data_IF_169428276316
#
_entry.id   IF_169428276316
#
_cell.length_a   1.000
_cell.length_b   1.000
_cell.length_c   1.000
_cell.angle_alpha   90.00
_cell.angle_beta   90.00
_cell.angle_gamma   90.00
#
_symmetry.space_group_name_H-M   'P 1'
#
loop_
_entity.id
_entity.type
_entity.pdbx_description
1 polymer ?
#
# COMPACT_ATOMS: atom_id res chain seq x y z
N UNK A 1 0.22 -12.23 49.51
CA UNK A 1 0.37 -12.57 47.93
C UNK A 1 -0.08 -11.72 47.21
N UNK A 2 0.25 -10.99 46.56
CA UNK A 2 0.01 -9.55 46.16
C UNK A 2 -0.10 -10.07 44.21
N UNK A 3 -1.21 -10.56 43.60
CA UNK A 3 -1.65 -10.54 42.56
C UNK A 3 -1.00 -9.49 41.53
N UNK A 4 -0.09 -9.87 41.18
CA UNK A 4 0.21 -8.39 39.63
C UNK A 4 -0.53 -8.97 38.75
N UNK A 5 -1.61 -8.33 38.18
CA UNK A 5 -2.49 -7.89 37.07
C UNK A 5 -1.60 -7.56 36.23
N UNK A 6 -1.31 -8.58 35.20
CA UNK A 6 -0.71 -8.06 34.18
C UNK A 6 -1.34 -7.28 33.05
N UNK A 7 -1.32 -6.22 32.90
CA UNK A 7 -2.06 -4.84 31.84
C UNK A 7 -1.23 -5.74 30.86
N UNK A 8 -2.10 -6.61 29.66
CA UNK A 8 -1.78 -6.36 28.62
C UNK A 8 -2.14 -4.81 27.73
N UNK A 9 -0.85 -4.33 26.99
CA UNK A 9 -1.49 -3.17 26.30
C UNK A 9 -1.24 -4.11 25.03
N UNK A 10 -2.54 -3.69 24.58
CA UNK A 10 -3.51 -3.73 23.25
C UNK A 10 -2.08 -3.23 22.12
N UNK A 11 -1.28 -3.82 21.44
CA UNK A 11 0.01 -3.40 21.00
C UNK A 11 -1.27 -3.30 19.53
N UNK A 12 -1.16 -2.04 18.77
CA UNK A 12 -1.53 -2.02 17.57
C UNK A 12 -0.79 -2.20 16.44
N UNK A 13 -0.80 -3.05 15.42
CA UNK A 13 -0.18 -3.24 14.41
C UNK A 13 0.48 -1.77 13.65
N UNK A 14 1.80 -1.42 13.72
CA UNK A 14 2.05 -0.24 12.75
C UNK A 14 2.70 -0.78 11.86
N UNK A 15 1.68 -0.47 10.48
CA UNK A 15 2.17 -0.31 9.15
C UNK A 15 2.96 0.72 8.15
N UNK A 16 3.64 0.60 7.64
CA UNK A 16 4.36 1.51 6.35
C UNK A 16 4.02 1.39 5.05
N UNK A 17 3.04 2.29 4.40
CA UNK A 17 2.85 2.10 3.10
C UNK A 17 4.17 2.84 2.20
N UNK A 18 4.84 2.19 1.54
CA UNK A 18 5.01 2.64 0.45
C UNK A 18 4.34 3.39 -0.73
N UNK A 19 4.23 4.28 -1.08
CA UNK A 19 3.71 4.66 -2.83
C UNK A 19 4.25 5.46 -3.26
N UNK A 20 3.61 5.57 -5.16
CA UNK A 20 4.35 6.27 -5.54
C UNK A 20 3.27 6.73 -6.68
N UNK A 21 3.03 7.74 -7.23
CA UNK A 21 2.88 8.51 -8.37
C UNK A 21 3.45 9.16 -9.27
N UNK A 22 2.78 9.25 -11.07
CA UNK A 22 3.37 9.59 -11.82
C UNK A 22 2.49 9.87 -12.82
N UNK A 23 1.98 10.94 -13.44
CA UNK A 23 1.25 11.06 -14.62
C UNK A 23 1.77 11.44 -16.05
N UNK A 24 1.90 10.46 -17.03
CA UNK A 24 2.77 10.84 -18.45
C UNK A 24 1.49 11.35 -19.20
N UNK A 25 1.74 11.82 -20.40
CA UNK A 25 1.00 12.06 -21.34
C UNK A 25 1.37 10.88 -22.87
N UNK A 26 -0.09 10.31 -22.74
CA UNK A 26 -0.35 8.86 -23.28
C UNK A 26 -0.40 8.05 -22.92
N UNK A 27 -0.46 6.91 -23.31
CA UNK A 27 -0.53 5.31 -22.94
C UNK A 27 0.56 4.31 -22.53
N UNK A 28 0.50 3.97 -21.45
CA UNK A 28 1.49 2.88 -21.28
C UNK A 28 1.15 1.61 -21.47
N UNK A 29 2.29 0.07 -21.41
CA UNK A 29 1.61 -1.03 -21.40
C UNK A 29 1.51 -1.02 -19.81
N UNK A 30 -0.08 -1.90 -20.01
CA UNK A 30 -0.67 -2.06 -18.58
C UNK A 30 -0.04 -3.63 -17.83
N UNK A 31 0.66 -4.22 -19.14
CA UNK A 31 0.68 -5.78 -18.39
C UNK A 31 2.19 -5.59 -18.02
N UNK A 32 3.30 -4.70 -17.93
CA UNK A 32 4.39 -4.53 -17.26
C UNK A 32 4.47 -4.08 -16.27
N UNK A 33 4.25 -4.63 -15.07
CA UNK A 33 4.62 -4.41 -13.57
C UNK A 33 5.76 -4.16 -13.57
N UNK A 34 6.30 -2.56 -13.39
CA UNK A 34 7.87 -2.60 -13.12
C UNK A 34 7.95 -3.08 -11.64
N UNK A 35 8.99 -3.59 -11.49
CA UNK A 35 9.14 -4.07 -9.89
C UNK A 35 10.15 -2.89 -9.04
N UNK A 36 10.24 -1.97 -8.28
CA UNK A 36 10.97 -0.93 -7.56
C UNK A 36 11.39 -1.16 -6.28
N UNK A 37 12.90 -1.90 -6.30
CA UNK A 37 13.17 -1.86 -4.68
C UNK A 37 12.71 -0.81 -3.76
N UNK A 38 12.52 -1.31 -2.35
CA UNK A 38 12.12 -0.65 -1.16
C UNK A 38 12.67 -1.11 -0.03
N UNK A 39 13.49 -0.29 0.81
CA UNK A 39 13.78 -0.42 2.20
C UNK A 39 12.49 -1.17 2.92
N UNK A 40 12.73 -1.93 3.74
CA UNK A 40 11.77 -2.30 5.02
C UNK A 40 11.62 -1.10 6.33
N UNK A 41 11.32 -1.43 7.27
CA UNK A 41 11.24 -1.06 8.61
C UNK A 41 11.93 -1.80 9.30
N UNK A 42 12.38 -2.92 8.88
CA UNK A 42 13.95 -3.95 9.83
C UNK A 42 14.62 -3.69 8.78
N UNK A 43 15.04 -3.01 7.76
CA UNK A 43 16.48 -2.66 7.36
C UNK A 43 16.87 -3.78 6.12
N UNK A 44 15.65 -4.31 5.95
CA UNK A 44 15.94 -5.42 4.72
C UNK A 44 15.32 -5.06 3.27
N UNK A 45 15.69 -5.21 2.21
CA UNK A 45 15.30 -4.91 1.05
C UNK A 45 14.10 -5.69 0.24
N UNK A 46 12.94 -4.95 -0.21
CA UNK A 46 11.94 -5.94 -1.05
C UNK A 46 11.40 -5.14 -2.02
N UNK A 47 10.72 -5.52 -3.26
CA UNK A 47 10.15 -5.11 -4.38
C UNK A 47 8.42 -4.42 -4.14
N UNK A 48 8.10 -3.65 -4.73
CA UNK A 48 6.45 -2.86 -4.72
C UNK A 48 6.82 -3.12 -6.16
N UNK A 49 5.12 -3.55 -7.05
CA UNK A 49 4.68 -3.45 -7.95
C UNK A 49 3.97 -1.95 -8.06
N UNK A 50 5.00 -1.49 -9.95
CA UNK A 50 3.92 0.01 -9.81
C UNK A 50 3.11 -1.02 -11.13
N UNK A 51 1.68 -0.22 -10.10
CA UNK A 51 0.75 -0.52 -11.58
C UNK A 51 0.43 0.49 -12.33
N UNK A 52 -0.29 0.37 -13.26
CA UNK A 52 -0.27 1.34 -14.69
C UNK A 52 -2.28 1.44 -14.66
N UNK A 53 -2.66 3.06 -14.60
CA UNK A 53 -3.53 3.03 -15.09
C UNK A 53 -3.83 3.96 -16.35
N UNK A 54 -4.43 3.35 -17.34
CA UNK A 54 -4.76 4.50 -18.49
C UNK A 54 -6.00 4.94 -18.34
N UNK A 55 -6.40 6.53 -19.22
CA UNK A 55 -7.18 6.97 -19.36
C UNK A 55 -7.08 8.40 -18.99
N UNK A 56 -8.44 8.94 -19.36
CA UNK A 56 -8.64 11.18 -18.78
C UNK A 56 -8.51 10.71 -17.30
N UNK A 57 -7.80 12.07 -17.21
CA UNK A 57 -7.31 12.28 -15.53
C UNK A 57 -8.74 11.99 -14.74
N UNK A 58 -9.99 11.80 -14.82
CA UNK A 58 -10.87 11.50 -14.33
C UNK A 58 -10.87 10.46 -14.14
N UNK A 59 -11.18 9.82 -15.12
CA UNK A 59 -10.88 8.00 -15.29
C UNK A 59 -9.73 7.11 -14.07
N UNK A 60 -8.91 7.94 -14.70
CA UNK A 60 -7.49 7.22 -13.61
C UNK A 60 -8.07 7.69 -12.27
N UNK A 61 -8.48 8.89 -11.85
CA UNK A 61 -8.58 9.35 -10.26
C UNK A 61 -9.66 8.33 -9.61
N UNK A 62 -10.68 8.03 -10.67
CA UNK A 62 -11.30 7.18 -10.28
C UNK A 62 -11.31 5.51 -9.61
N UNK A 63 -10.08 5.37 -10.51
CA UNK A 63 -9.82 3.97 -10.61
C UNK A 63 -8.80 3.72 -9.45
N UNK A 64 -7.88 4.98 -9.05
CA UNK A 64 -7.13 5.09 -8.15
C UNK A 64 -7.64 4.71 -7.03
N UNK A 65 -8.43 5.34 -6.71
CA UNK A 65 -9.23 5.39 -5.33
C UNK A 65 -10.14 4.31 -4.56
N UNK A 66 -10.62 4.01 -6.02
CA UNK A 66 -11.33 2.36 -6.17
C UNK A 66 -10.04 1.29 -5.34
N UNK A 67 -9.15 1.31 -5.88
CA UNK A 67 -8.28 0.67 -5.49
C UNK A 67 -7.49 0.75 -4.09
N UNK A 68 -7.11 1.70 -3.87
CA UNK A 68 -6.95 2.03 -2.57
C UNK A 68 -7.67 1.60 -1.18
N UNK A 69 -9.31 2.08 -1.70
CA UNK A 69 -10.11 1.37 -0.74
C UNK A 69 -9.69 -0.31 -0.72
N UNK A 70 -10.22 -1.03 -1.78
CA UNK A 70 -9.65 -2.54 -1.96
C UNK A 70 -8.63 -2.62 -1.44
N UNK A 71 -7.72 -2.14 -1.42
CA UNK A 71 -6.48 -2.51 -1.03
C UNK A 71 -6.62 -2.37 0.65
N UNK A 72 -7.25 -1.20 1.25
CA UNK A 72 -7.39 -0.97 2.59
C UNK A 72 -8.50 -2.18 3.29
N UNK A 73 -9.45 -2.83 2.72
CA UNK A 73 -10.32 -3.13 3.08
C UNK A 73 -9.48 -4.67 3.51
N UNK A 74 -8.63 -4.97 2.97
CA UNK A 74 -8.09 -6.50 3.20
C UNK A 74 -7.33 -6.32 4.46
N UNK A 75 -7.09 -5.05 4.97
CA UNK A 75 -6.54 -5.13 6.16
C UNK A 75 -7.44 -4.12 7.12
N UNK A 76 -8.47 -4.12 6.85
CA UNK A 76 -9.03 -3.30 7.86
C UNK A 76 -10.45 -4.16 8.11
N UNK A 77 -10.79 -5.74 8.32
CA UNK A 77 -11.38 -6.82 8.97
C UNK A 77 -10.38 -7.46 9.63
N UNK A 78 -9.35 -6.62 10.70
CA UNK A 78 -8.52 -7.72 11.62
C UNK A 78 -8.96 -6.89 13.27
#
# INVERSE_FOLDING_TARGET
>A
MTERKRHLKLVQPQYTLCYGMRLDRGAAPELVHPHVPVMLPDGSRDTMALHVINGSVGEIKARLLQSVDAFFEIYGES
#
